data_IF_838889547754
#
_entry.id   IF_838889547754
#
_cell.length_a   1.000
_cell.length_b   1.000
_cell.length_c   1.000
_cell.angle_alpha   90.00
_cell.angle_beta   90.00
_cell.angle_gamma   90.00
#
_symmetry.space_group_name_H-M   'P 1'
#
loop_
_entity.id
_entity.type
_entity.pdbx_description
1 polymer ?
#
# COMPACT_ATOMS: atom_id res chain seq x y z
N UNK A 1 -9.69 -39.92 26.89
CA UNK A 1 -9.63 -37.93 26.58
C UNK A 1 -8.12 -37.70 27.12
N UNK A 2 -7.39 -38.51 26.16
CA UNK A 2 -5.53 -39.08 26.59
C UNK A 2 -4.72 -39.01 25.45
N UNK A 3 -5.32 -38.46 24.02
CA UNK A 3 -4.64 -38.49 22.85
C UNK A 3 -3.61 -37.31 22.73
N UNK A 4 -4.55 -36.02 23.19
CA UNK A 4 -3.47 -34.86 23.24
C UNK A 4 -2.26 -35.07 23.72
N UNK A 5 -2.44 -35.23 25.07
CA UNK A 5 -1.05 -35.54 25.81
C UNK A 5 -0.32 -36.69 25.32
N UNK A 6 -0.63 -37.39 24.87
CA UNK A 6 0.23 -38.41 24.14
C UNK A 6 1.08 -37.82 22.36
N UNK A 7 0.42 -36.68 21.57
CA UNK A 7 0.94 -36.42 20.79
C UNK A 7 1.70 -35.02 21.78
N UNK A 8 1.58 -34.75 22.38
CA UNK A 8 2.32 -33.58 23.25
C UNK A 8 3.83 -33.96 24.01
N UNK A 9 3.90 -34.97 24.56
CA UNK A 9 4.86 -35.81 24.59
C UNK A 9 5.98 -36.52 23.41
N UNK A 10 5.29 -36.81 22.71
CA UNK A 10 6.23 -37.63 21.03
C UNK A 10 6.47 -35.62 20.26
N UNK A 11 6.17 -34.69 20.53
CA UNK A 11 6.14 -33.58 19.87
C UNK A 11 6.91 -32.47 20.68
N UNK A 12 7.12 -32.88 22.11
CA UNK A 12 8.49 -32.08 22.53
C UNK A 12 8.99 -31.16 21.87
N UNK A 13 10.35 -31.75 20.89
CA UNK A 13 11.04 -31.63 20.16
C UNK A 13 11.04 -30.50 19.12
N UNK A 14 9.32 -30.37 19.03
CA UNK A 14 8.71 -29.63 17.96
C UNK A 14 8.66 -30.44 16.59
N UNK A 15 9.54 -31.36 16.26
CA UNK A 15 9.19 -32.28 14.90
C UNK A 15 9.31 -33.72 15.32
N UNK A 16 8.72 -34.57 15.15
CA UNK A 16 8.88 -36.21 14.85
C UNK A 16 8.58 -36.89 13.77
N UNK A 17 9.24 -38.10 13.95
CA UNK A 17 8.45 -39.12 12.53
C UNK A 17 7.14 -39.19 13.34
N UNK A 18 6.47 -39.86 12.06
CA UNK A 18 5.08 -40.42 12.10
C UNK A 18 5.59 -41.30 12.70
N UNK A 19 4.41 -41.88 14.14
CA UNK A 19 4.23 -42.85 15.03
C UNK A 19 4.01 -44.06 14.16
N UNK A 20 3.00 -44.10 13.14
CA UNK A 20 2.49 -45.29 12.18
C UNK A 20 3.76 -46.19 11.48
N UNK A 21 3.88 -47.12 11.68
CA UNK A 21 4.64 -48.37 11.78
C UNK A 21 4.67 -48.43 9.95
N UNK A 22 6.11 -47.94 9.73
CA UNK A 22 6.38 -48.23 7.99
C UNK A 22 5.90 -46.61 7.22
N UNK A 23 5.53 -45.45 8.13
CA UNK A 23 5.30 -44.36 7.57
C UNK A 23 7.06 -43.35 7.90
N UNK A 24 7.72 -43.04 7.36
CA UNK A 24 8.80 -42.09 7.76
C UNK A 24 8.93 -40.44 7.79
N UNK A 25 7.16 -40.38 7.53
CA UNK A 25 7.04 -38.97 6.84
C UNK A 25 7.31 -38.22 8.31
N UNK A 26 8.29 -37.15 8.17
CA UNK A 26 8.42 -35.54 9.34
C UNK A 26 7.05 -34.84 9.45
N UNK A 27 6.82 -34.89 10.56
CA UNK A 27 5.36 -34.34 11.32
C UNK A 27 6.11 -32.85 11.96
N UNK A 28 5.58 -31.74 12.01
CA UNK A 28 5.99 -30.72 12.74
C UNK A 28 4.29 -30.28 13.90
N UNK A 29 4.51 -30.05 15.04
CA UNK A 29 3.63 -30.08 15.97
C UNK A 29 2.54 -28.86 15.49
N UNK A 30 3.07 -27.68 14.95
CA UNK A 30 2.33 -26.43 14.21
C UNK A 30 1.32 -26.76 13.04
N UNK A 31 1.54 -27.89 12.15
CA UNK A 31 0.79 -28.23 11.08
C UNK A 31 -0.17 -29.34 11.48
N UNK A 32 -0.46 -29.68 12.90
CA UNK A 32 -1.80 -30.46 13.31
C UNK A 32 -2.72 -29.99 13.20
N UNK A 33 -4.11 -30.10 12.91
CA UNK A 33 -5.26 -29.66 12.89
C UNK A 33 -6.00 -30.32 13.46
N UNK A 34 -7.09 -29.99 14.38
CA UNK A 34 -8.47 -30.33 14.94
C UNK A 34 -9.17 -31.43 13.01
N UNK A 35 -9.27 -32.27 13.40
CA UNK A 35 -10.58 -33.18 12.37
C UNK A 35 -11.76 -32.40 12.47
N UNK A 36 -12.03 -32.30 11.42
CA UNK A 36 -13.91 -31.57 11.20
C UNK A 36 -15.12 -32.23 10.74
N UNK A 37 -14.20 -33.14 9.70
CA UNK A 37 -15.06 -34.35 9.12
C UNK A 37 -14.56 -36.14 9.21
N UNK A 38 -15.90 -36.85 9.86
CA UNK A 38 -15.61 -38.20 10.32
C UNK A 38 -14.65 -39.00 9.16
N UNK A 39 -14.84 -38.18 7.69
CA UNK A 39 -14.03 -39.06 6.75
C UNK A 39 -12.64 -38.25 6.54
N UNK A 40 -11.62 -39.17 6.73
CA UNK A 40 -10.04 -38.60 6.09
C UNK A 40 -10.30 -37.85 4.38
N UNK A 41 -11.32 -38.88 3.74
CA UNK A 41 -11.08 -38.74 2.60
C UNK A 41 -11.65 -37.33 2.14
N UNK A 42 -13.07 -36.97 2.88
CA UNK A 42 -13.51 -35.71 2.66
C UNK A 42 -12.31 -34.33 2.47
N UNK A 43 -11.79 -34.42 4.06
CA UNK A 43 -10.81 -33.70 4.54
C UNK A 43 -9.57 -33.44 3.48
N UNK A 44 -9.31 -34.77 3.15
CA UNK A 44 -8.15 -34.29 1.82
C UNK A 44 -8.82 -33.57 0.84
N UNK A 45 -9.77 -33.88 0.12
CA UNK A 45 -10.46 -33.61 -0.72
C UNK A 45 -10.72 -31.69 -0.80
N UNK A 46 -11.32 -31.57 0.56
CA UNK A 46 -11.93 -29.96 1.07
C UNK A 46 -10.16 -29.56 0.36
N UNK A 47 -9.21 -29.59 1.42
CA UNK A 47 -7.70 -29.50 1.34
C UNK A 47 -7.52 -29.00 -0.19
N UNK A 48 -7.24 -30.24 -1.04
CA UNK A 48 -7.02 -30.39 -2.13
C UNK A 48 -7.91 -29.02 -3.12
N UNK A 49 -9.11 -28.92 -2.70
CA UNK A 49 -10.14 -27.51 -3.50
C UNK A 49 -9.69 -26.40 -2.92
N UNK A 50 -9.30 -26.42 -1.33
CA UNK A 50 -9.40 -25.04 -1.15
C UNK A 50 -7.64 -24.58 -1.87
N UNK A 51 -6.74 -25.17 -2.16
CA UNK A 51 -5.25 -24.97 -2.68
C UNK A 51 -5.33 -25.00 -4.05
N UNK A 52 -5.91 -25.41 -4.84
CA UNK A 52 -6.34 -25.39 -6.28
C UNK A 52 -6.94 -23.87 -6.14
N UNK A 53 -8.01 -23.90 -5.53
CA UNK A 53 -8.95 -22.76 -5.37
C UNK A 53 -8.14 -21.15 -5.56
N UNK A 54 -7.23 -21.31 -4.49
CA UNK A 54 -6.35 -20.52 -4.45
C UNK A 54 -5.17 -19.94 -5.52
N UNK A 55 -4.97 -21.16 -5.87
CA UNK A 55 -4.21 -20.79 -7.26
C UNK A 55 -4.73 -20.61 -8.59
N UNK A 56 -6.23 -21.15 -8.50
CA UNK A 56 -7.19 -20.91 -9.58
C UNK A 56 -8.46 -19.87 -8.89
N UNK A 57 -8.10 -19.00 -8.69
CA UNK A 57 -9.09 -17.77 -8.61
C UNK A 57 -9.45 -16.89 -9.49
N UNK A 58 -10.30 -17.72 -10.35
CA UNK A 58 -10.39 -16.53 -11.30
C UNK A 58 -11.86 -16.63 -11.79
N UNK A 59 -12.41 -14.98 -12.14
CA UNK A 59 -13.91 -15.19 -12.32
C UNK A 59 -14.58 -14.80 -13.76
N UNK A 60 -15.95 -15.21 -13.47
CA UNK A 60 -16.20 -14.90 -15.06
C UNK A 60 -16.06 -13.40 -16.11
N UNK A 61 -16.11 -12.62 -15.19
CA UNK A 61 -15.73 -10.78 -15.43
C UNK A 61 -14.17 -11.16 -16.20
N UNK A 62 -13.26 -11.99 -15.90
CA UNK A 62 -12.36 -11.73 -16.34
C UNK A 62 -11.98 -12.61 -17.89
N UNK A 63 -13.01 -13.76 -18.71
CA UNK A 63 -13.01 -14.10 -19.24
C UNK A 63 -14.15 -13.36 -20.29
N UNK A 64 -13.83 -13.46 -21.78
CA UNK A 64 -13.86 -13.36 -22.89
C UNK A 64 -15.34 -13.54 -23.70
N UNK A 65 -15.35 -15.13 -23.53
CA UNK A 65 -16.47 -15.53 -23.67
C UNK A 65 -17.33 -16.62 -22.53
N UNK A 66 -18.43 -16.72 -22.27
CA UNK A 66 -19.18 -17.78 -21.39
C UNK A 66 -18.74 -19.06 -21.16
N UNK A 67 -18.37 -19.32 -22.72
CA UNK A 67 -18.02 -20.50 -22.86
C UNK A 67 -16.83 -21.25 -22.44
N UNK A 68 -15.81 -20.16 -22.32
CA UNK A 68 -14.13 -20.13 -22.09
C UNK A 68 -14.13 -20.14 -20.74
N UNK A 69 -15.38 -19.67 -19.87
CA UNK A 69 -15.47 -19.95 -18.35
C UNK A 69 -15.94 -21.37 -18.01
N UNK A 70 -16.92 -21.95 -18.70
CA UNK A 70 -17.58 -23.26 -18.42
C UNK A 70 -16.35 -24.30 -18.76
N UNK A 71 -15.84 -24.14 -19.62
CA UNK A 71 -14.51 -25.02 -19.86
C UNK A 71 -13.32 -24.97 -19.72
N UNK A 72 -13.03 -23.69 -18.49
CA UNK A 72 -11.93 -23.53 -17.63
C UNK A 72 -12.72 -23.92 -16.47
N UNK A 73 -14.16 -23.74 -15.94
CA UNK A 73 -14.71 -24.46 -14.54
C UNK A 73 -14.18 -26.28 -14.91
N UNK A 74 -14.81 -26.63 -16.24
CA UNK A 74 -14.40 -28.36 -16.40
C UNK A 74 -12.96 -28.47 -15.96
N UNK A 75 -12.30 -28.01 -16.83
CA UNK A 75 -10.79 -27.96 -16.28
C UNK A 75 -10.18 -27.70 -14.88
N UNK A 76 -10.57 -26.95 -14.10
CA UNK A 76 -10.46 -27.23 -12.67
C UNK A 76 -10.95 -28.50 -11.97
N UNK A 77 -12.29 -28.60 -12.19
CA UNK A 77 -12.79 -29.84 -11.52
C UNK A 77 -11.89 -31.03 -12.06
N UNK A 78 -11.12 -31.78 -13.25
CA UNK A 78 -10.89 -32.43 -14.10
C UNK A 78 -9.19 -32.55 -13.19
N UNK A 79 -8.43 -31.53 -12.76
CA UNK A 79 -7.20 -30.86 -12.08
C UNK A 79 -7.56 -31.70 -10.47
N UNK A 80 -8.41 -31.04 -10.03
CA UNK A 80 -9.33 -31.62 -8.48
C UNK A 80 -9.64 -32.98 -8.30
N UNK A 81 -10.17 -33.49 -9.68
CA UNK A 81 -10.61 -35.03 -9.08
C UNK A 81 -9.50 -35.76 -9.54
N UNK A 82 -8.09 -35.54 -10.21
CA UNK A 82 -6.93 -36.09 -11.05
C UNK A 82 -6.26 -36.48 -8.93
N UNK A 83 -6.22 -35.25 -8.35
CA UNK A 83 -5.36 -34.58 -7.11
C UNK A 83 -6.63 -35.72 -6.06
N UNK A 84 -7.51 -35.52 -6.47
CA UNK A 84 -8.36 -36.33 -5.24
C UNK A 84 -8.02 -38.13 -5.20
N UNK A 85 -8.37 -38.66 -6.78
CA UNK A 85 -7.69 -40.28 -6.95
C UNK A 85 -6.65 -40.47 -7.02
N UNK A 86 -5.68 -39.53 -6.98
CA UNK A 86 -3.88 -39.72 -7.13
C UNK A 86 -3.70 -39.78 -8.68
N UNK A 87 -4.91 -39.60 -9.31
CA UNK A 87 -4.63 -40.61 -11.40
C UNK A 87 -3.74 -38.87 -12.08
N UNK A 88 -2.56 -39.32 -12.10
CA UNK A 88 -1.75 -38.48 -12.43
C UNK A 88 -0.92 -37.43 -12.07
N UNK A 89 -1.19 -37.48 -10.75
CA UNK A 89 -0.77 -36.38 -9.62
C UNK A 89 0.00 -35.84 -9.74
N UNK A 90 1.14 -36.20 -10.73
CA UNK A 90 2.83 -35.77 -10.65
C UNK A 90 2.28 -34.42 -12.07
N UNK A 91 1.71 -35.07 -12.59
CA UNK A 91 1.39 -33.85 -14.23
C UNK A 91 0.76 -32.48 -13.82
N UNK A 92 -0.05 -33.56 -12.89
CA UNK A 92 -1.41 -31.97 -12.51
C UNK A 92 -0.63 -31.39 -11.49
N UNK A 93 -0.08 -31.34 -10.50
CA UNK A 93 1.32 -30.70 -9.82
C UNK A 93 1.87 -29.68 -10.92
N UNK A 94 2.27 -30.64 -11.23
CA UNK A 94 3.52 -29.89 -12.52
C UNK A 94 3.05 -28.38 -13.50
N UNK A 95 1.76 -29.23 -13.97
CA UNK A 95 0.66 -28.01 -14.12
C UNK A 95 0.41 -26.94 -13.38
N UNK A 96 -0.01 -26.90 -12.03
CA UNK A 96 -0.67 -26.29 -11.28
C UNK A 96 1.13 -25.24 -10.80
N UNK A 97 2.30 -25.80 -10.67
CA UNK A 97 3.46 -25.05 -10.33
C UNK A 97 3.48 -23.92 -11.70
N UNK A 98 3.42 -24.73 -12.91
CA UNK A 98 4.07 -23.92 -13.99
C UNK A 98 2.93 -22.73 -14.02
N UNK A 99 1.85 -23.07 -13.94
CA UNK A 99 0.86 -21.90 -13.77
C UNK A 99 0.77 -20.87 -12.89
N UNK A 100 1.28 -21.27 -11.21
CA UNK A 100 1.48 -20.25 -10.32
C UNK A 100 2.26 -19.38 -10.40
N UNK A 101 3.87 -20.14 -11.17
CA UNK A 101 5.09 -19.32 -11.73
C UNK A 101 4.93 -18.82 -12.44
N UNK A 102 4.17 -18.94 -13.96
CA UNK A 102 3.52 -17.69 -14.55
C UNK A 102 2.83 -16.30 -14.32
N UNK A 103 2.06 -17.04 -13.79
CA UNK A 103 1.39 -15.53 -12.87
C UNK A 103 1.70 -14.96 -11.16
N UNK A 104 2.67 -15.42 -11.51
CA UNK A 104 4.04 -14.70 -9.72
C UNK A 104 2.69 -15.52 -8.49
N UNK A 105 2.05 -16.37 -8.40
CA UNK A 105 1.47 -16.88 -7.21
C UNK A 105 2.77 -17.52 -6.36
N UNK A 106 2.70 -17.02 -5.02
CA UNK A 106 3.45 -17.60 -4.21
C UNK A 106 2.91 -18.43 -3.80
N UNK A 107 3.55 -19.98 -4.33
CA UNK A 107 2.87 -21.23 -4.00
C UNK A 107 3.53 -21.78 -2.10
N UNK A 108 2.77 -22.12 -1.77
CA UNK A 108 3.21 -23.00 -0.13
C UNK A 108 4.47 -23.61 -0.52
N UNK A 109 5.76 -23.49 0.39
CA UNK A 109 6.83 -23.88 0.39
C UNK A 109 7.07 -25.53 0.67
N UNK A 110 6.08 -25.77 0.95
CA UNK A 110 6.14 -27.23 1.88
C UNK A 110 5.87 -28.28 0.85
N UNK A 111 5.34 -28.48 -0.50
CA UNK A 111 5.16 -29.18 -2.10
C UNK A 111 6.88 -29.08 -2.22
N UNK A 112 8.04 -29.49 -0.97
CA UNK A 112 9.20 -29.34 -1.54
C UNK A 112 9.53 -31.18 -1.69
N UNK A 113 8.96 -31.98 -2.29
CA UNK A 113 8.80 -33.64 -2.79
C UNK A 113 9.87 -33.08 -3.74
N UNK A 114 11.29 -34.19 -3.59
CA UNK A 114 12.16 -34.34 -4.34
C UNK A 114 12.45 -34.45 -5.51
N UNK A 115 11.75 -33.83 -6.12
CA UNK A 115 11.85 -34.04 -7.76
C UNK A 115 12.82 -32.62 -8.50
N UNK A 116 13.46 -32.92 -9.39
CA UNK A 116 14.75 -31.96 -10.48
C UNK A 116 13.87 -30.92 -10.83
N UNK A 117 14.37 -30.00 -10.20
CA UNK A 117 13.58 -28.28 -11.16
C UNK A 117 13.32 -28.90 -12.98
N UNK A 118 12.37 -29.04 -12.84
CA UNK A 118 12.51 -29.02 -14.47
C UNK A 118 12.55 -27.72 -15.20
N UNK A 119 13.51 -27.90 -15.97
CA UNK A 119 14.02 -26.20 -17.04
C UNK A 119 12.46 -25.71 -17.80
N UNK A 120 12.11 -24.45 -17.89
CA UNK A 120 11.02 -24.17 -18.29
C UNK A 120 10.70 -24.48 -19.96
N UNK A 121 9.84 -25.00 -19.92
CA UNK A 121 9.64 -25.74 -21.39
C UNK A 121 8.48 -24.51 -21.69
N UNK A 122 9.83 -23.83 -22.90
CA UNK A 122 9.07 -22.88 -23.43
C UNK A 122 8.08 -23.20 -24.61
N UNK A 123 6.67 -23.86 -24.33
CA UNK A 123 5.99 -24.48 -25.19
C UNK A 123 6.21 -22.83 -26.69
N UNK A 124 6.42 -23.17 -28.00
CA UNK A 124 6.36 -22.90 -29.13
C UNK A 124 5.04 -22.41 -28.98
N UNK A 125 4.08 -22.85 -29.68
CA UNK A 125 2.90 -22.91 -29.47
C UNK A 125 1.82 -21.56 -28.72
N UNK A 126 1.81 -20.61 -27.71
CA UNK A 126 1.24 -19.61 -26.96
C UNK A 126 1.94 -18.54 -27.69
N UNK A 127 1.52 -17.64 -28.40
CA UNK A 127 1.38 -16.73 -28.63
C UNK A 127 1.87 -15.50 -27.75
N UNK A 128 2.18 -14.62 -28.04
CA UNK A 128 2.88 -13.83 -27.26
C UNK A 128 2.34 -13.03 -26.44
N UNK A 129 0.98 -12.95 -27.23
CA UNK A 129 -0.11 -11.78 -27.00
C UNK A 129 -1.53 -12.14 -26.42
N UNK A 130 -1.01 -13.85 -25.77
CA UNK A 130 -2.07 -14.85 -24.69
C UNK A 130 -1.95 -14.06 -23.50
N UNK A 131 -3.35 -13.63 -22.65
CA UNK A 131 -3.47 -13.26 -21.83
C UNK A 131 -2.92 -14.11 -20.23
N UNK A 132 -2.91 -15.72 -20.67
CA UNK A 132 -2.35 -16.51 -19.79
C UNK A 132 -0.80 -16.72 -20.30
N UNK A 133 0.04 -16.46 -19.44
CA UNK A 133 1.63 -16.86 -19.63
C UNK A 133 2.14 -17.88 -19.63
N UNK A 134 1.35 -18.98 -19.73
CA UNK A 134 1.20 -20.54 -18.95
C UNK A 134 0.52 -21.39 -20.53
N UNK A 135 -0.64 -20.67 -20.73
CA UNK A 135 -1.30 -20.87 -22.17
C UNK A 135 -2.02 -22.55 -21.58
N UNK A 136 -2.59 -22.35 -20.15
CA UNK A 136 -3.58 -23.33 -19.12
C UNK A 136 -4.64 -22.45 -19.27
N UNK A 137 -5.11 -21.38 -19.19
CA UNK A 137 -6.53 -21.01 -19.73
C UNK A 137 -6.63 -20.46 -20.85
N UNK A 138 -7.97 -20.68 -21.42
CA UNK A 138 -8.41 -20.11 -22.92
C UNK A 138 -9.42 -18.59 -22.69
N UNK A 139 -8.96 -17.83 -23.56
CA UNK A 139 -9.88 -16.74 -23.43
C UNK A 139 -9.89 -15.95 -22.30
N UNK A 140 -9.44 -15.83 -21.37
CA UNK A 140 -8.70 -14.67 -20.67
C UNK A 140 -8.29 -13.35 -20.85
N UNK A 141 -9.17 -12.48 -20.87
CA UNK A 141 -9.05 -11.14 -20.97
C UNK A 141 -7.76 -10.36 -20.59
N UNK A 142 -6.98 -9.67 -21.31
CA UNK A 142 -5.33 -9.33 -21.08
C UNK A 142 -5.96 -7.59 -20.14
N UNK A 143 -5.93 -7.83 -18.86
CA UNK A 143 -5.62 -6.69 -17.98
C UNK A 143 -4.85 -5.64 -18.24
N UNK A 144 -5.43 -4.82 -18.67
CA UNK A 144 -5.07 -3.74 -19.15
C UNK A 144 -4.63 -2.60 -18.04
N UNK A 145 -3.75 -2.50 -17.46
CA UNK A 145 -3.86 -1.81 -16.14
C UNK A 145 -4.32 -0.24 -16.32
N UNK A 146 -5.53 0.28 -16.09
CA UNK A 146 -5.82 1.75 -16.22
C UNK A 146 -4.30 2.39 -16.02
N UNK A 147 -3.76 3.19 -17.45
CA UNK A 147 -3.13 4.38 -16.94
C UNK A 147 -3.24 4.68 -15.25
N UNK A 148 -1.88 5.03 -14.94
CA UNK A 148 -1.72 6.35 -13.67
C UNK A 148 -2.21 7.33 -13.89
N UNK A 149 -3.50 8.02 -13.18
CA UNK A 149 -3.70 9.18 -13.54
C UNK A 149 -2.41 10.31 -13.09
N UNK A 150 -2.14 11.20 -13.94
CA UNK A 150 -1.07 11.85 -13.80
C UNK A 150 -1.56 12.88 -12.67
N UNK A 151 -0.54 13.00 -11.99
CA UNK A 151 -0.43 13.99 -11.10
C UNK A 151 -1.20 15.54 -10.77
N UNK A 152 -2.31 15.99 -10.04
CA UNK A 152 -3.08 16.78 -10.35
C UNK A 152 -2.34 18.17 -10.28
N UNK A 153 -2.82 18.82 -11.43
CA UNK A 153 -2.28 20.44 -12.20
C UNK A 153 -3.73 21.17 -11.79
N UNK A 154 -3.03 22.29 -10.86
CA UNK A 154 -4.65 22.97 -10.11
C UNK A 154 -4.69 24.27 -11.30
N UNK A 155 -4.00 24.55 -12.56
CA UNK A 155 -3.89 25.18 -13.40
C UNK A 155 -4.41 24.32 -14.69
N UNK A 156 -4.46 23.09 -14.53
CA UNK A 156 -5.11 22.30 -15.77
C UNK A 156 -4.09 22.88 -17.64
N UNK A 157 -3.01 22.45 -17.22
CA UNK A 157 -2.21 22.99 -18.32
C UNK A 157 -2.59 24.49 -18.93
N UNK A 158 -3.07 25.05 -18.49
CA UNK A 158 -3.75 26.62 -18.18
C UNK A 158 -1.93 27.20 -18.74
N UNK A 159 -1.40 28.40 -19.87
CA UNK A 159 -0.39 28.47 -19.90
C UNK A 159 0.35 29.54 -19.02
N UNK A 160 1.02 29.74 -18.48
CA UNK A 160 1.36 30.65 -17.27
C UNK A 160 1.49 31.40 -17.96
N UNK A 161 2.06 32.08 -19.30
CA UNK A 161 2.20 33.46 -20.63
C UNK A 161 0.68 33.60 -20.70
N UNK A 162 0.62 34.84 -20.31
CA UNK A 162 -0.65 35.70 -20.23
C UNK A 162 -1.26 36.36 -21.49
N UNK A 163 -1.83 35.32 -22.41
CA UNK A 163 -2.05 36.57 -24.04
C UNK A 163 -1.98 37.77 -24.24
N UNK A 164 -2.05 38.42 -23.43
CA UNK A 164 -2.50 39.54 -23.73
C UNK A 164 -1.80 40.73 -23.33
N UNK A 165 -0.45 40.63 -22.20
CA UNK A 165 0.89 41.67 -22.00
C UNK A 165 1.79 40.41 -21.13
N UNK A 166 3.18 40.87 -22.17
CA UNK A 166 4.18 40.39 -21.34
C UNK A 166 4.70 41.23 -20.08
N UNK A 167 4.96 40.70 -18.78
CA UNK A 167 5.49 40.97 -17.99
C UNK A 167 6.86 41.53 -17.78
N UNK A 168 7.66 42.98 -18.01
CA UNK A 168 8.59 42.66 -18.41
C UNK A 168 9.64 42.68 -17.03
N UNK A 169 10.84 42.22 -16.83
CA UNK A 169 11.66 42.11 -15.98
C UNK A 169 11.95 43.36 -15.01
N UNK A 170 12.35 44.30 -15.64
CA UNK A 170 11.65 45.68 -14.87
C UNK A 170 11.19 46.77 -15.65
N UNK A 171 10.49 47.78 -15.07
CA UNK A 171 9.43 48.28 -15.40
C UNK A 171 10.61 49.77 -14.77
N UNK A 172 10.51 50.42 -15.69
CA UNK A 172 11.10 52.48 -15.55
C UNK A 172 9.86 52.92 -14.50
N UNK A 173 10.53 52.74 -12.97
CA UNK A 173 9.62 53.54 -12.58
C UNK A 173 9.93 54.81 -12.61
N UNK A 174 8.92 55.76 -13.14
CA UNK A 174 8.68 56.92 -13.48
C UNK A 174 8.76 58.07 -12.11
N UNK A 175 9.28 57.70 -11.05
CA UNK A 175 9.98 58.37 -10.05
C UNK A 175 11.29 59.16 -10.17
N UNK A 176 11.53 60.04 -10.82
CA UNK A 176 12.55 60.59 -10.37
C UNK A 176 12.90 61.12 -9.50
N UNK A 177 13.54 60.50 -8.01
CA UNK A 177 14.16 61.12 -7.27
C UNK A 177 14.46 60.05 -6.32
N UNK A 178 15.71 60.07 -5.74
CA UNK A 178 15.56 59.33 -4.20
C UNK A 178 14.81 59.50 -3.68
N UNK A 179 14.35 58.34 -2.84
CA UNK A 179 12.90 58.58 -1.99
C UNK A 179 13.10 59.20 -0.79
N UNK A 180 14.36 59.72 -0.41
CA UNK A 180 14.24 59.88 0.98
C UNK A 180 13.92 61.64 0.71
N UNK A 181 14.01 62.68 -0.29
CA UNK A 181 13.49 63.66 0.00
C UNK A 181 12.20 63.61 -0.21
N UNK A 182 11.34 63.13 -0.35
CA UNK A 182 9.58 63.48 -1.03
C UNK A 182 8.90 62.45 0.07
N UNK A 183 9.15 62.55 1.24
CA UNK A 183 8.54 62.34 2.59
C UNK A 183 8.17 63.39 3.66
N UNK A 184 8.62 64.78 3.02
CA UNK A 184 7.82 66.26 3.80
C UNK A 184 6.17 66.20 3.68
N UNK A 185 5.55 66.03 4.79
CA UNK A 185 4.36 66.41 4.61
C UNK A 185 4.18 67.69 4.99
N UNK A 186 3.33 68.56 4.90
CA UNK A 186 3.07 70.00 5.68
C UNK A 186 3.94 70.74 5.86
N UNK A 187 4.89 70.40 5.40
CA UNK A 187 6.56 71.62 5.71
C UNK A 187 7.42 70.71 7.02
N UNK A 188 6.78 69.33 7.72
CA UNK A 188 7.47 68.88 8.62
C UNK A 188 8.06 67.24 8.01
N UNK A 189 9.27 67.17 8.28
CA UNK A 189 9.71 65.51 8.19
C UNK A 189 9.12 64.30 9.09
N UNK A 190 8.41 63.01 8.65
CA UNK A 190 8.15 62.57 9.45
C UNK A 190 8.44 62.13 10.60
N UNK A 191 9.85 62.29 11.05
CA UNK A 191 10.53 61.67 12.30
C UNK A 191 10.22 63.08 13.16
N UNK A 192 10.63 64.03 12.77
CA UNK A 192 10.44 65.71 13.36
C UNK A 192 8.57 66.02 14.24
N UNK A 193 7.74 65.41 13.46
CA UNK A 193 6.28 65.86 13.66
C UNK A 193 6.32 64.53 14.81
N UNK A 194 6.57 63.42 14.67
CA UNK A 194 6.51 61.92 15.19
C UNK A 194 7.14 62.74 16.98
N UNK A 195 8.43 62.87 17.03
CA UNK A 195 9.06 63.88 17.99
C UNK A 195 8.63 65.02 18.80
N UNK A 196 8.09 65.71 17.87
CA UNK A 196 6.97 66.94 18.63
C UNK A 196 5.73 66.57 18.90
N UNK A 197 5.11 65.26 18.56
CA UNK A 197 4.18 64.73 18.93
C UNK A 197 4.03 64.05 20.40
N UNK A 198 5.37 63.68 20.34
CA UNK A 198 5.61 62.78 21.59
C UNK A 198 6.55 63.61 22.94
N UNK A 199 6.95 64.66 22.40
CA UNK A 199 7.35 65.49 23.47
C UNK A 199 5.84 66.22 23.93
N UNK A 200 4.63 67.05 23.01
CA UNK A 200 3.73 67.48 23.35
C UNK A 200 2.85 66.14 24.32
N UNK A 201 2.58 65.46 23.63
CA UNK A 201 1.86 64.36 24.79
C UNK A 201 2.84 64.16 26.22
N UNK A 202 3.86 63.94 25.97
CA UNK A 202 4.41 63.85 27.81
C UNK A 202 4.76 64.89 28.67
N UNK A 203 4.66 66.43 27.85
CA UNK A 203 5.41 67.43 28.21
C UNK A 203 4.20 68.22 29.51
N UNK A 204 3.28 67.55 29.81
CA UNK A 204 2.55 67.73 30.91
C UNK A 204 1.73 66.46 31.98
N UNK A 205 2.29 65.25 31.97
CA UNK A 205 1.81 63.89 32.31
C UNK A 205 2.88 64.06 33.63
N UNK A 206 3.69 64.21 33.92
CA UNK A 206 4.74 64.37 34.85
C UNK A 206 4.29 64.64 36.14
N UNK A 207 4.35 63.48 36.74
CA UNK A 207 3.83 63.84 38.40
C UNK A 207 5.03 63.47 39.10
N UNK A 208 5.54 64.31 39.85
CA UNK A 208 6.83 64.20 40.80
C UNK A 208 6.58 63.40 41.95
N UNK A 209 7.09 62.69 42.21
CA UNK A 209 5.92 61.82 43.40
C UNK A 209 7.07 62.83 44.92
N UNK A 210 7.74 63.66 44.51
CA UNK A 210 8.06 64.56 45.79
C UNK A 210 7.51 65.21 45.99
N UNK A 211 6.52 66.49 45.22
CA UNK A 211 5.30 67.15 45.06
C UNK A 211 3.75 66.50 45.96
N UNK A 212 4.18 65.10 45.39
CA UNK A 212 2.66 64.24 45.93
C UNK A 212 3.36 63.78 47.24
N UNK A 213 4.55 63.83 48.20
CA UNK A 213 4.96 63.29 49.65
C UNK A 213 5.10 64.39 49.75
N UNK A 214 5.25 65.24 49.64
CA UNK A 214 5.53 66.68 50.84
C UNK A 214 3.81 67.19 51.13
N UNK A 215 2.58 66.67 50.07
CA UNK A 215 1.20 66.92 50.85
C UNK A 215 0.68 65.91 51.27
N UNK A 216 1.37 64.41 51.71
CA UNK A 216 1.19 63.39 53.01
C UNK A 216 1.49 63.40 54.18
N UNK A 217 0.47 64.52 54.90
CA UNK A 217 0.48 64.53 55.98
C UNK A 217 2.07 64.23 57.18
N UNK A 218 2.45 65.56 57.19
CA UNK A 218 3.40 65.46 58.66
C UNK A 218 2.84 64.64 59.67
N UNK A 219 3.47 64.11 60.60
CA UNK A 219 2.32 63.18 61.63
C UNK A 219 2.60 64.26 63.03
N UNK A 220 1.13 63.99 63.56
CA UNK A 220 0.34 64.85 64.13
C UNK A 220 1.47 64.15 65.99
N UNK A 221 2.14 65.15 66.16
CA UNK A 221 2.81 64.88 67.66
C UNK A 221 2.05 64.90 68.85
N UNK A 222 1.49 64.72 69.68
CA UNK A 222 1.15 64.75 70.75
C UNK A 222 -0.12 66.02 70.96
#
# INVERSE_FOLDING_TARGET
MDDEDSIDRNFSSGKAECPVAGCHVNLWKREWRTQTFEDLKIEREVEIRKRVGKTLDRREEEFETKRDYDDYLELKEELIMNLVFNTDAQATRRKLRDYAVANGIKTDTTDSTNEPTPKPVKRKDVAADAADPSGLIKGLKNIVVPKAKAPYDPFMGMARTRDYYEVKESYVARARGKPADAMSAAGYDFHQYVDECLLRAFAGFGVFIDDEMGAKGAPVAV
#
